data_IF_722444995336
#
_entry.id   IF_722444995336
#
_cell.length_a   1.000
_cell.length_b   1.000
_cell.length_c   1.000
_cell.angle_alpha   90.00
_cell.angle_beta   90.00
_cell.angle_gamma   90.00
#
_symmetry.space_group_name_H-M   'P 1'
#
loop_
_entity.id
_entity.type
_entity.pdbx_description
1 polymer ?
#
# COMPACT_ATOMS: atom_id res chain seq x y z
N UNK A 1 23.15 3.29 25.57
CA UNK A 1 22.68 4.61 24.86
C UNK A 1 21.41 5.10 26.04
N UNK A 2 21.18 6.07 26.13
CA UNK A 2 19.92 6.83 27.04
C UNK A 2 19.31 6.70 25.88
N UNK A 3 17.57 6.41 25.67
CA UNK A 3 16.64 6.80 24.56
C UNK A 3 16.95 8.40 24.27
N UNK A 4 16.37 8.95 22.69
CA UNK A 4 16.69 10.24 22.92
C UNK A 4 15.12 10.64 23.28
N UNK A 5 15.21 11.64 24.11
CA UNK A 5 13.61 12.73 23.89
C UNK A 5 13.14 12.35 23.25
N UNK A 6 11.48 11.91 23.34
CA UNK A 6 10.56 11.74 21.67
C UNK A 6 9.91 12.90 22.89
N UNK A 7 8.63 13.17 21.53
CA UNK A 7 7.82 13.87 21.41
C UNK A 7 6.87 12.84 22.49
N UNK A 8 6.03 13.44 23.17
CA UNK A 8 4.68 13.27 23.76
C UNK A 8 3.68 13.50 23.10
N UNK A 9 3.13 11.99 22.48
CA UNK A 9 2.12 12.07 21.14
C UNK A 9 0.80 11.59 22.09
N UNK A 10 0.67 11.80 23.13
CA UNK A 10 -0.27 11.58 23.95
C UNK A 10 -0.60 9.77 23.92
N UNK A 11 0.40 9.20 23.60
CA UNK A 11 0.14 7.49 23.99
C UNK A 11 0.23 7.41 24.88
N UNK A 12 -0.82 6.90 25.97
CA UNK A 12 -0.99 6.65 27.45
C UNK A 12 -1.90 5.06 27.26
N UNK A 13 -2.22 4.64 28.55
CA UNK A 13 -2.31 2.96 28.75
C UNK A 13 -1.75 2.11 28.47
N UNK A 14 -2.53 1.22 28.82
CA UNK A 14 -2.08 -0.46 28.95
C UNK A 14 -2.25 -0.58 26.96
N UNK A 15 -1.24 -1.43 26.22
CA UNK A 15 -1.48 -2.26 25.29
C UNK A 15 -2.64 -3.37 25.36
N UNK A 16 -3.33 -2.85 24.00
CA UNK A 16 -4.89 -4.17 24.21
C UNK A 16 -4.38 -5.31 23.63
N UNK A 17 -4.69 -6.11 24.83
CA UNK A 17 -4.14 -7.65 24.70
C UNK A 17 -4.69 -8.65 23.59
N UNK A 18 -3.87 -8.79 22.43
CA UNK A 18 -4.67 -9.44 21.19
C UNK A 18 -5.45 -10.62 21.06
N UNK A 19 -5.99 -11.35 22.17
CA UNK A 19 -6.29 -12.41 21.86
C UNK A 19 -7.98 -12.62 22.88
N UNK A 20 -9.19 -13.60 22.44
CA UNK A 20 -10.29 -13.74 23.12
C UNK A 20 -9.87 -14.95 23.82
N UNK A 21 -11.34 -15.32 24.43
CA UNK A 21 -11.16 -16.54 25.34
C UNK A 21 -11.53 -17.80 24.42
N UNK A 22 -11.70 -17.43 23.27
CA UNK A 22 -11.45 -18.63 21.65
C UNK A 22 -10.57 -18.73 21.09
N UNK A 23 -9.28 -18.18 21.32
CA UNK A 23 -7.89 -18.32 20.86
C UNK A 23 -7.94 -17.74 19.68
N UNK A 24 -8.78 -16.79 19.09
CA UNK A 24 -9.06 -15.92 17.81
C UNK A 24 -8.65 -14.38 18.10
N UNK A 25 -7.24 -14.19 17.43
CA UNK A 25 -7.17 -12.41 17.72
C UNK A 25 -8.06 -11.56 17.60
N UNK A 26 -7.93 -10.16 18.68
CA UNK A 26 -9.09 -9.39 18.83
C UNK A 26 -8.14 -8.48 18.22
N UNK A 27 -8.53 -7.22 17.56
CA UNK A 27 -7.78 -6.08 17.19
C UNK A 27 -8.43 -6.02 15.74
N UNK A 28 -7.62 -5.22 15.15
CA UNK A 28 -7.64 -4.74 13.23
C UNK A 28 -6.57 -4.91 12.48
N UNK A 29 -6.51 -5.45 11.25
CA UNK A 29 -5.53 -5.17 10.28
C UNK A 29 -5.73 -4.09 9.67
N UNK A 30 -4.08 -3.31 9.16
CA UNK A 30 -3.95 -2.68 7.96
C UNK A 30 -3.46 -3.23 7.17
N UNK A 31 -4.30 -3.79 6.10
CA UNK A 31 -4.23 -4.31 4.99
C UNK A 31 -3.39 -3.92 3.93
N UNK A 32 -3.05 -2.83 3.65
CA UNK A 32 -1.82 -1.80 2.85
C UNK A 32 -1.61 -0.58 3.55
N UNK A 33 -0.52 -0.54 3.48
CA UNK A 33 0.31 0.74 4.09
C UNK A 33 1.79 0.51 3.75
N UNK A 34 2.18 1.73 3.84
CA UNK A 34 3.60 2.31 3.20
C UNK A 34 4.51 2.41 4.14
N UNK A 35 4.71 1.78 4.96
CA UNK A 35 6.01 2.72 6.58
C UNK A 35 7.15 2.89 5.90
N UNK A 36 7.18 2.76 4.51
CA UNK A 36 8.71 3.15 4.02
C UNK A 36 8.51 4.19 3.36
N UNK A 37 7.72 5.34 2.94
CA UNK A 37 6.85 6.30 2.20
C UNK A 37 7.76 7.16 1.57
N UNK A 38 9.07 7.70 2.66
CA UNK A 38 9.79 9.11 2.75
C UNK A 38 10.72 8.31 1.51
N UNK A 39 10.96 7.06 0.98
CA UNK A 39 11.69 6.68 0.07
C UNK A 39 10.78 6.24 -1.59
N UNK A 40 9.53 6.94 -1.56
CA UNK A 40 9.16 6.76 -2.70
C UNK A 40 9.27 7.85 -3.72
N UNK A 41 8.95 7.74 -5.11
CA UNK A 41 9.42 8.63 -5.61
C UNK A 41 10.74 9.54 -5.88
N UNK A 42 11.44 8.62 -4.83
CA UNK A 42 13.44 9.18 -5.41
C UNK A 42 13.65 9.95 -3.57
N UNK A 43 12.87 9.66 -2.93
CA UNK A 43 13.31 9.95 -1.46
C UNK A 43 12.56 11.06 -0.60
N UNK A 44 12.11 11.94 -1.29
CA UNK A 44 11.91 13.83 -1.43
C UNK A 44 10.15 13.68 -1.33
N UNK A 45 9.61 12.74 -1.33
CA UNK A 45 7.97 12.74 -2.03
C UNK A 45 7.53 13.54 0.00
N UNK A 46 7.73 12.53 0.78
CA UNK A 46 7.39 12.93 2.02
C UNK A 46 8.30 14.04 3.14
N UNK A 47 8.20 15.09 3.28
CA UNK A 47 9.33 15.27 4.43
C UNK A 47 9.05 14.97 5.71
N UNK A 48 11.19 14.22 6.17
CA UNK A 48 10.34 13.36 7.62
C UNK A 48 10.77 12.13 7.57
N UNK A 49 10.72 11.37 8.13
CA UNK A 49 11.18 9.92 8.07
C UNK A 49 10.25 9.52 9.85
N UNK A 50 10.29 8.00 9.31
CA UNK A 50 9.64 7.46 10.34
C UNK A 50 10.16 7.09 11.75
N UNK A 51 11.88 7.07 12.06
CA UNK A 51 12.43 7.42 12.59
C UNK A 51 14.09 8.30 12.51
N UNK A 52 14.09 9.00 13.91
CA UNK A 52 16.03 9.52 13.77
C UNK A 52 16.94 8.81 14.85
N UNK A 53 17.62 8.25 14.58
CA UNK A 53 18.73 8.56 16.22
C UNK A 53 18.88 9.44 17.07
N UNK A 54 18.40 10.61 15.72
CA UNK A 54 18.84 11.57 16.68
C UNK A 54 17.49 12.65 17.62
N UNK A 55 16.11 11.54 17.20
CA UNK A 55 15.26 12.19 18.36
C UNK A 55 14.22 12.59 16.81
N UNK A 56 13.22 13.17 17.72
CA UNK A 56 11.89 13.62 17.08
C UNK A 56 12.18 14.99 16.02
N UNK A 57 13.39 15.93 16.60
CA UNK A 57 13.54 16.81 16.28
C UNK A 57 14.44 16.66 14.87
N UNK A 58 14.88 15.69 15.00
CA UNK A 58 15.63 15.42 13.10
C UNK A 58 14.16 14.56 12.43
N UNK A 59 13.82 13.39 12.96
CA UNK A 59 12.72 12.81 11.70
C UNK A 59 11.83 13.34 11.62
N UNK A 60 11.23 14.42 12.55
CA UNK A 60 10.15 15.60 12.01
C UNK A 60 10.68 17.01 11.70
N UNK A 61 11.43 17.40 11.28
CA UNK A 61 12.08 19.19 11.23
C UNK A 61 10.89 19.45 10.28
N UNK A 62 11.07 21.18 10.05
CA UNK A 62 10.81 21.62 8.89
C UNK A 62 10.93 21.19 7.25
N UNK A 63 10.17 21.24 6.73
CA UNK A 63 10.08 21.02 4.64
C UNK A 63 10.73 22.07 4.34
N UNK A 64 12.00 22.24 4.36
CA UNK A 64 12.98 23.95 3.17
C UNK A 64 12.49 23.44 1.73
N UNK A 65 12.56 22.11 1.50
CA UNK A 65 12.68 21.65 -0.08
C UNK A 65 11.28 21.71 -0.56
N UNK A 66 10.47 21.92 0.29
CA UNK A 66 9.27 21.93 -0.44
C UNK A 66 8.92 23.46 -0.25
N UNK A 67 9.62 24.11 -0.26
CA UNK A 67 9.53 26.04 -0.20
C UNK A 67 8.96 26.62 0.76
N UNK A 68 8.69 27.58 0.18
CA UNK A 68 7.47 28.90 1.11
C UNK A 68 6.23 28.30 1.31
N UNK A 69 5.72 28.08 2.27
CA UNK A 69 4.19 27.54 2.45
C UNK A 69 4.06 26.45 1.68
N UNK A 70 4.97 25.10 0.94
CA UNK A 70 4.72 24.21 0.71
C UNK A 70 4.44 24.33 -1.06
N UNK A 71 4.70 25.24 -1.51
CA UNK A 71 3.97 25.29 -2.77
C UNK A 71 5.36 24.90 -3.78
N UNK A 72 6.67 23.96 -3.50
CA UNK A 72 7.00 23.37 -4.03
C UNK A 72 6.86 21.52 -3.72
N UNK A 73 6.12 21.23 -2.71
CA UNK A 73 5.30 19.98 -2.90
C UNK A 73 4.83 19.47 -3.97
N UNK A 74 5.05 19.15 -4.77
CA UNK A 74 4.70 18.87 -5.90
C UNK A 74 3.55 17.67 -5.94
N UNK A 75 3.44 16.74 -5.30
CA UNK A 75 2.83 15.31 -4.98
C UNK A 75 1.56 16.12 -4.27
N UNK A 76 1.43 17.31 -3.74
CA UNK A 76 0.32 17.86 -2.44
C UNK A 76 -0.50 19.16 -3.99
N UNK A 77 0.01 19.49 -4.10
CA UNK A 77 -0.35 20.38 -4.99
C UNK A 77 -1.14 20.16 -6.34
N UNK A 78 -0.48 18.89 -7.11
CA UNK A 78 -1.02 18.24 -7.85
C UNK A 78 -2.30 17.26 -7.26
N UNK A 79 -2.29 16.44 -6.14
CA UNK A 79 -2.36 15.05 -6.47
C UNK A 79 -3.42 15.08 -5.11
N UNK A 80 -3.57 16.20 -4.46
CA UNK A 80 -4.51 16.23 -3.09
C UNK A 80 -5.06 17.66 -2.82
N UNK A 81 -4.34 18.39 -1.99
CA UNK A 81 -4.48 19.69 -1.77
C UNK A 81 -4.02 20.89 -2.28
N UNK A 82 -4.27 21.48 -3.39
CA UNK A 82 -3.37 22.18 -3.72
C UNK A 82 -3.32 23.77 -3.18
N UNK A 83 -2.85 24.50 -2.62
CA UNK A 83 -2.59 25.52 -1.98
C UNK A 83 -1.42 25.64 -0.92
N UNK A 84 -1.54 27.35 -0.18
CA UNK A 84 -0.04 26.69 0.67
C UNK A 84 -0.38 26.54 1.56
N UNK A 85 0.36 25.61 2.88
CA UNK A 85 0.27 25.38 4.22
C UNK A 85 1.43 25.46 4.38
N UNK A 86 1.69 25.17 6.11
CA UNK A 86 3.15 25.45 6.79
C UNK A 86 3.91 24.44 6.90
N UNK A 87 4.52 24.25 6.51
CA UNK A 87 5.57 23.19 6.24
C UNK A 87 6.52 22.91 7.55
N UNK A 88 5.65 23.58 8.53
CA UNK A 88 6.64 23.45 10.28
C UNK A 88 6.44 22.26 10.70
N UNK A 89 7.43 21.81 11.35
CA UNK A 89 7.37 20.51 12.18
C UNK A 89 7.51 21.02 13.57
N UNK A 90 8.36 20.37 13.56
CA UNK A 90 9.04 19.79 15.43
C UNK A 90 9.37 21.23 16.01
N UNK A 91 8.60 21.70 17.09
CA UNK A 91 8.00 20.87 17.68
C UNK A 91 6.56 22.06 17.83
N UNK A 92 6.23 22.64 16.77
CA UNK A 92 5.14 23.34 16.35
C UNK A 92 3.96 22.49 15.87
N UNK A 93 3.91 22.02 14.91
CA UNK A 93 3.23 21.43 13.75
C UNK A 93 2.27 21.78 13.27
N UNK A 94 2.17 22.97 12.97
CA UNK A 94 0.78 24.25 12.59
C UNK A 94 -0.12 23.31 11.99
N UNK A 95 0.26 23.04 10.58
CA UNK A 95 -0.36 22.18 9.77
C UNK A 95 0.09 20.80 9.37
N UNK A 96 0.97 20.33 10.57
CA UNK A 96 1.53 19.13 10.08
C UNK A 96 0.96 18.48 11.45
N UNK A 97 0.70 16.74 11.28
CA UNK A 97 0.43 15.57 10.34
C UNK A 97 -1.46 16.95 9.63
N UNK A 98 -1.36 16.89 8.61
CA UNK A 98 -2.56 16.90 8.20
C UNK A 98 -2.91 15.65 7.53
N UNK A 99 -4.35 15.55 8.32
CA UNK A 99 -4.76 13.89 7.66
C UNK A 99 -5.00 13.81 5.87
N UNK A 100 -5.24 14.91 5.14
CA UNK A 100 -5.10 15.02 3.92
C UNK A 100 -4.21 15.80 3.10
N UNK A 101 -2.81 16.07 3.59
CA UNK A 101 -1.23 15.90 3.15
C UNK A 101 -0.59 14.68 2.92
N UNK A 102 0.02 14.67 1.79
CA UNK A 102 0.96 13.87 1.32
C UNK A 102 2.56 14.47 1.55
N UNK A 103 2.32 15.51 2.06
CA UNK A 103 4.20 16.06 2.34
C UNK A 103 4.68 15.52 3.28
N UNK A 104 3.92 15.54 4.36
CA UNK A 104 4.38 15.41 5.63
C UNK A 104 4.68 13.59 6.04
N UNK A 105 5.28 13.11 6.62
CA UNK A 105 5.53 11.91 7.12
C UNK A 105 4.03 11.45 8.17
N UNK A 106 4.20 10.45 7.64
CA UNK A 106 3.38 10.07 7.86
C UNK A 106 2.49 8.83 8.90
N UNK A 107 3.57 8.26 9.34
CA UNK A 107 4.31 6.82 9.83
C UNK A 107 5.79 6.67 10.38
N UNK A 108 5.60 7.67 11.33
CA UNK A 108 6.45 8.46 12.52
C UNK A 108 6.14 7.16 13.59
N UNK A 109 7.19 6.33 14.14
CA UNK A 109 6.74 5.26 15.16
C UNK A 109 5.89 5.67 15.76
N UNK A 110 6.55 6.51 16.91
CA UNK A 110 4.98 6.90 18.09
C UNK A 110 3.77 6.61 17.61
N UNK A 111 3.70 7.81 16.26
CA UNK A 111 2.36 7.15 15.84
C UNK A 111 1.86 5.75 15.50
N UNK A 112 2.84 4.91 15.35
CA UNK A 112 2.67 3.64 15.14
C UNK A 112 2.45 2.90 16.33
N UNK A 113 2.81 3.26 17.16
CA UNK A 113 2.45 2.89 18.58
C UNK A 113 1.20 3.25 19.22
N UNK A 114 1.02 4.25 18.89
CA UNK A 114 -0.39 4.90 19.34
C UNK A 114 -1.81 3.70 18.51
N UNK A 115 -1.76 3.35 17.17
CA UNK A 115 -2.32 2.96 16.65
C UNK A 115 -2.40 1.47 17.28
N UNK A 116 -1.12 0.80 17.69
CA UNK A 116 -0.82 -0.40 18.24
C UNK A 116 -1.75 -0.47 19.74
N UNK A 117 -1.28 0.33 20.12
CA UNK A 117 -2.24 0.71 21.60
C UNK A 117 -3.60 0.72 21.04
N UNK A 118 -4.11 1.39 20.40
CA UNK A 118 -5.66 1.13 19.92
C UNK A 118 -5.88 0.48 19.46
N UNK A 119 -5.37 -0.94 19.13
CA UNK A 119 -5.92 -2.00 18.56
C UNK A 119 -5.21 -2.32 17.39
N UNK A 120 -4.66 -2.05 16.63
CA UNK A 120 -3.70 -2.37 15.53
C UNK A 120 -3.26 -3.49 16.23
N UNK A 121 -3.13 -4.64 15.02
CA UNK A 121 -2.56 -6.03 15.85
C UNK A 121 -1.23 -6.45 14.36
N UNK A 122 -1.77 -5.82 13.36
CA UNK A 122 -0.92 -6.50 11.83
C UNK A 122 -1.07 -5.25 11.26
N UNK A 123 0.13 -4.95 10.51
CA UNK A 123 0.25 -4.21 9.04
C UNK A 123 0.66 -5.13 8.01
N UNK A 124 -0.08 -4.60 6.36
CA UNK A 124 0.54 -5.27 5.71
C UNK A 124 1.41 -4.40 4.93
N UNK A 125 2.68 -3.84 4.97
CA UNK A 125 3.37 -3.52 4.60
C UNK A 125 4.22 -3.36 2.74
N UNK A 126 4.08 -2.64 1.95
CA UNK A 126 3.80 -3.05 0.79
C UNK A 126 4.96 -1.51 0.77
N UNK A 127 6.22 -2.19 -0.02
CA UNK A 127 7.18 -1.36 -0.42
C UNK A 127 6.83 -0.60 -1.22
N UNK A 128 6.55 0.27 -2.39
CA UNK A 128 6.29 1.41 -3.10
C UNK A 128 7.35 1.98 -4.22
N UNK A 129 7.43 1.91 -5.08
CA UNK A 129 7.94 2.66 -6.22
C UNK A 129 7.59 2.56 -7.84
N UNK A 130 7.63 3.44 -7.99
CA UNK A 130 7.36 3.84 -9.67
C UNK A 130 8.43 4.68 -10.29
N UNK A 131 9.34 3.82 -11.01
CA UNK A 131 10.57 4.31 -11.89
C UNK A 131 10.16 5.42 -12.93
N UNK A 132 8.70 5.66 -13.65
CA UNK A 132 8.70 6.72 -14.38
C UNK A 132 8.18 7.52 -13.59
N UNK A 133 7.60 8.06 -13.31
CA UNK A 133 7.06 8.77 -11.73
C UNK A 133 7.86 9.45 -10.89
N UNK A 134 8.85 8.33 -10.45
CA UNK A 134 10.23 9.03 -10.25
C UNK A 134 11.00 9.78 -10.84
N UNK A 135 11.30 9.36 -12.27
CA UNK A 135 12.51 9.81 -13.05
C UNK A 135 12.11 11.46 -13.22
N UNK A 136 10.84 11.33 -13.56
CA UNK A 136 10.47 12.76 -13.69
C UNK A 136 10.06 13.52 -12.49
N UNK A 137 9.87 13.54 -11.21
CA UNK A 137 9.74 14.06 -9.56
C UNK A 137 10.91 15.08 -10.23
N UNK A 138 11.10 16.16 -9.52
CA UNK A 138 11.66 17.43 -9.76
C UNK A 138 12.94 16.99 -8.00
N UNK A 139 12.36 16.77 -7.59
CA UNK A 139 12.88 16.44 -6.18
C UNK A 139 13.25 14.87 -5.79
N UNK A 140 14.22 14.63 -5.67
CA UNK A 140 14.85 12.89 -5.72
C UNK A 140 16.46 12.88 -5.36
N UNK A 141 16.99 11.85 -4.40
CA UNK A 141 18.10 11.73 -3.96
C UNK A 141 18.33 10.72 -4.21
N UNK A 142 17.35 9.60 -3.95
CA UNK A 142 17.65 7.80 -4.57
C UNK A 142 17.23 7.49 -5.62
N UNK A 143 17.90 6.01 -6.29
CA UNK A 143 17.53 5.92 -7.04
C UNK A 143 16.49 4.87 -7.62
N UNK A 144 15.90 5.46 -9.04
CA UNK A 144 14.23 5.26 -9.48
C UNK A 144 14.35 3.68 -9.91
N UNK A 145 15.28 3.10 -9.99
CA UNK A 145 15.03 1.62 -10.57
C UNK A 145 14.39 1.05 -9.16
N UNK A 146 13.09 0.00 -9.49
CA UNK A 146 11.72 -0.61 -8.35
C UNK A 146 12.30 -1.05 -7.39
N UNK A 147 13.10 -1.72 -7.84
CA UNK A 147 13.99 -3.27 -7.08
C UNK A 147 14.82 -2.73 -6.14
N UNK A 148 15.54 -2.11 -6.67
CA UNK A 148 16.71 -0.83 -5.55
C UNK A 148 15.96 0.15 -4.47
N UNK A 149 15.10 0.45 -5.03
CA UNK A 149 14.14 0.98 -3.75
C UNK A 149 13.75 0.49 -3.14
N UNK A 150 12.92 -1.20 -3.57
CA UNK A 150 12.47 -1.83 -2.05
C UNK A 150 13.67 -2.36 -1.47
N UNK A 151 14.90 -2.53 -1.67
CA UNK A 151 15.57 -3.07 -0.86
C UNK A 151 16.62 -2.36 0.04
N UNK A 152 16.03 -0.76 -0.51
CA UNK A 152 16.67 0.21 0.25
C UNK A 152 15.19 0.23 1.64
N UNK A 153 14.29 0.60 1.28
CA UNK A 153 12.82 0.41 1.95
C UNK A 153 12.84 -1.15 3.10
N UNK A 154 13.19 -2.23 2.74
CA UNK A 154 13.56 -3.09 2.91
C UNK A 154 14.28 -2.90 4.38
N UNK A 155 15.83 -2.11 4.01
CA UNK A 155 16.83 -2.35 5.12
C UNK A 155 16.38 -0.93 6.44
N UNK A 156 15.67 -0.20 5.59
CA UNK A 156 14.95 1.05 6.64
C UNK A 156 13.92 0.66 8.00
N UNK A 157 12.70 -0.13 7.13
CA UNK A 157 12.33 -1.01 8.37
C UNK A 157 12.70 -1.99 8.70
N UNK A 158 13.77 -2.54 8.34
CA UNK A 158 14.66 -3.11 9.49
C UNK A 158 15.15 -2.31 10.59
N UNK A 159 15.92 -1.52 10.06
CA UNK A 159 16.20 -0.08 11.17
C UNK A 159 15.29 0.47 11.96
N UNK A 160 13.90 0.63 11.62
CA UNK A 160 12.93 0.69 12.08
C UNK A 160 12.85 0.30 13.35
N UNK A 161 12.48 -1.23 13.21
CA UNK A 161 12.23 -2.56 13.85
C UNK A 161 13.73 -2.30 15.29
N UNK A 162 14.75 -2.17 14.75
CA UNK A 162 15.86 -2.26 15.33
C UNK A 162 16.11 -1.13 16.43
N UNK A 163 15.29 0.12 16.07
CA UNK A 163 15.08 1.73 16.43
C UNK A 163 14.19 1.11 17.74
N UNK A 164 13.26 0.99 17.63
CA UNK A 164 12.08 0.46 18.26
C UNK A 164 12.88 -0.25 19.33
N UNK A 165 13.20 -1.16 19.18
CA UNK A 165 13.95 -2.37 20.27
C UNK A 165 14.74 -1.78 21.13
N UNK A 166 15.86 -0.99 20.51
CA UNK A 166 16.74 -0.06 21.22
C UNK A 166 15.66 0.76 22.03
N UNK A 167 14.67 1.48 21.99
CA UNK A 167 13.97 2.44 22.75
C UNK A 167 13.12 1.26 23.89
N UNK A 168 12.96 0.58 23.57
CA UNK A 168 12.24 -0.48 24.51
C UNK A 168 13.20 -1.10 25.56
N UNK A 169 14.61 -1.12 25.27
CA UNK A 169 15.94 -1.47 26.41
C UNK A 169 16.15 -2.62 25.35
N UNK A 170 16.05 -3.02 24.33
CA UNK A 170 17.32 -4.06 23.81
C UNK A 170 16.64 -4.97 22.61
N UNK A 171 17.29 -6.04 21.66
CA UNK A 171 16.71 -6.64 20.54
C UNK A 171 14.87 -7.10 21.71
N UNK A 172 14.33 -7.72 20.52
CA UNK A 172 13.32 -8.01 20.68
C UNK A 172 12.29 -7.19 21.66
N UNK A 173 12.81 -6.23 22.84
CA UNK A 173 12.01 -5.51 23.40
C UNK A 173 10.62 -4.77 22.98
N UNK A 174 11.00 -4.62 21.24
CA UNK A 174 9.64 -3.42 21.17
C UNK A 174 8.45 -3.93 20.38
N UNK A 175 7.62 -3.39 20.10
CA UNK A 175 6.32 -3.56 20.49
C UNK A 175 6.14 -4.03 18.37
N UNK A 176 6.90 -3.72 17.70
CA UNK A 176 7.14 -4.03 16.15
C UNK A 176 7.62 -5.40 16.03
N UNK A 177 7.15 -6.13 14.76
CA UNK A 177 7.74 -7.24 14.98
C UNK A 177 7.37 -7.77 13.24
N UNK A 178 8.50 -7.58 12.04
CA UNK A 178 8.50 -8.03 10.93
C UNK A 178 8.23 -9.70 11.00
N UNK A 179 7.55 -10.09 9.99
CA UNK A 179 6.95 -11.76 10.18
C UNK A 179 6.83 -11.87 8.99
N UNK A 180 7.13 -13.52 8.43
CA UNK A 180 7.48 -13.73 7.04
C UNK A 180 6.36 -14.89 7.18
N UNK A 181 5.40 -15.64 7.97
CA UNK A 181 4.52 -16.37 8.10
C UNK A 181 2.89 -16.35 9.32
N UNK A 182 2.24 -16.78 8.30
CA UNK A 182 1.12 -16.58 9.47
C UNK A 182 1.06 -16.96 10.94
N UNK A 183 1.99 -18.29 10.91
CA UNK A 183 2.43 -18.71 12.26
C UNK A 183 3.58 -17.59 12.86
N UNK A 184 4.47 -17.10 12.75
CA UNK A 184 4.74 -16.06 13.31
C UNK A 184 4.00 -15.07 13.70
N UNK A 185 3.41 -13.98 12.49
CA UNK A 185 2.48 -13.15 13.35
C UNK A 185 1.57 -13.57 14.03
N UNK A 186 0.58 -14.76 14.39
CA UNK A 186 0.00 -15.53 15.31
C UNK A 186 0.70 -15.16 16.81
N UNK A 187 2.02 -16.02 16.74
CA UNK A 187 2.95 -15.76 17.81
C UNK A 187 3.31 -13.78 18.55
N UNK A 188 3.79 -13.28 17.40
CA UNK A 188 3.79 -11.78 17.73
C UNK A 188 2.63 -11.08 18.38
N UNK A 189 1.60 -11.83 18.28
CA UNK A 189 0.48 -10.95 18.39
C UNK A 189 -0.51 -11.53 19.59
N UNK A 190 0.21 -12.99 19.60
CA UNK A 190 -0.49 -13.67 21.09
C UNK A 190 0.64 -13.00 22.34
N UNK A 191 1.91 -12.81 21.55
CA UNK A 191 2.55 -11.39 22.72
C UNK A 191 2.37 -10.29 23.11
N UNK A 192 1.14 -9.78 22.30
CA UNK A 192 0.49 -8.36 22.71
C UNK A 192 1.68 -7.83 21.85
N UNK A 193 2.02 -7.71 20.63
CA UNK A 193 3.39 -6.68 19.74
C UNK A 193 2.17 -6.61 18.56
N UNK A 194 2.75 -5.74 17.25
CA UNK A 194 2.19 -5.53 16.56
C UNK A 194 2.87 -6.39 14.95
N UNK A 195 2.37 -7.18 14.65
CA UNK A 195 3.29 -8.03 13.26
C UNK A 195 3.04 -7.33 11.96
N UNK A 196 4.02 -7.30 11.40
CA UNK A 196 4.59 -6.08 10.53
C UNK A 196 4.51 -7.45 9.11
N UNK A 197 3.76 -7.93 8.00
CA UNK A 197 3.99 -8.55 6.74
C UNK A 197 4.50 -7.70 5.58
N UNK A 198 5.19 -8.21 4.86
CA UNK A 198 6.13 -7.69 3.96
C UNK A 198 5.37 -7.85 2.80
N UNK A 199 5.02 -6.73 1.37
CA UNK A 199 4.73 -6.93 -0.21
C UNK A 199 5.04 -5.68 -0.81
N UNK A 200 5.37 -6.27 -2.07
CA UNK A 200 5.70 -5.00 -2.96
C UNK A 200 4.25 -4.58 -3.59
N UNK A 201 4.76 -3.09 -4.01
CA UNK A 201 3.46 -2.52 -5.00
C UNK A 201 4.75 -1.66 -5.98
N UNK A 202 4.67 -2.41 -7.53
CA UNK A 202 5.76 -1.52 -8.18
C UNK A 202 5.34 -1.55 -9.76
N UNK A 203 5.80 -0.74 -10.80
CA UNK A 203 4.70 -0.74 -11.58
C UNK A 203 5.44 -1.83 -12.97
N UNK A 204 7.08 -1.97 -12.32
CA UNK A 204 7.73 -2.40 -13.30
C UNK A 204 8.94 -3.79 -12.53
N UNK A 205 7.84 -5.00 -11.53
CA UNK A 205 8.61 -5.97 -10.86
C UNK A 205 9.47 -7.22 -11.75
N UNK A 206 10.36 -6.94 -11.10
CA UNK A 206 11.96 -7.98 -11.87
C UNK A 206 12.61 -7.40 -12.74
N UNK A 207 11.89 -6.01 -13.28
CA UNK A 207 12.62 -5.08 -14.55
C UNK A 207 11.20 -5.60 -15.30
N UNK A 208 10.39 -6.55 -15.16
CA UNK A 208 9.14 -6.39 -16.22
C UNK A 208 8.28 -5.24 -17.07
N UNK A 209 9.57 -4.72 -17.53
CA UNK A 209 8.77 -3.58 -18.12
C UNK A 209 8.15 -4.22 -20.14
N UNK A 210 7.52 -3.21 -20.33
CA UNK A 210 6.88 -3.66 -21.76
C UNK A 210 7.23 -2.55 -22.67
N UNK A 211 7.82 -2.26 -23.74
CA UNK A 211 8.29 -1.53 -24.48
C UNK A 211 8.10 -1.82 -25.69
N UNK A 212 7.14 -0.56 -26.37
CA UNK A 212 6.65 -1.45 -27.76
C UNK A 212 5.98 -2.55 -28.07
N UNK A 213 5.48 -2.68 -27.04
CA UNK A 213 4.75 -4.63 -26.70
C UNK A 213 5.88 -5.56 -27.01
N UNK A 214 7.12 -5.20 -26.71
CA UNK A 214 8.44 -6.16 -26.30
C UNK A 214 8.84 -6.21 -24.96
N UNK A 215 8.74 -7.32 -24.02
CA UNK A 215 9.21 -7.68 -22.55
C UNK A 215 10.36 -7.36 -22.56
N UNK A 216 11.12 -6.81 -21.32
CA UNK A 216 12.34 -6.17 -21.18
C UNK A 216 12.79 -7.32 -20.13
N UNK A 217 12.05 -8.46 -19.48
CA UNK A 217 12.19 -9.29 -18.69
C UNK A 217 12.42 -10.77 -19.41
N UNK A 218 12.84 -11.67 -18.81
CA UNK A 218 12.32 -13.34 -19.05
C UNK A 218 12.05 -14.24 -17.50
N UNK A 219 11.95 -15.06 -17.96
CA UNK A 219 11.29 -16.40 -16.78
C UNK A 219 12.45 -15.90 -15.63
N UNK A 220 13.75 -16.09 -16.30
CA UNK A 220 14.83 -16.25 -15.93
C UNK A 220 14.98 -15.35 -14.32
N UNK A 221 14.87 -13.93 -14.57
CA UNK A 221 14.71 -12.44 -14.07
C UNK A 221 13.43 -12.66 -13.03
N UNK A 222 12.19 -13.29 -13.76
CA UNK A 222 11.24 -13.16 -12.74
C UNK A 222 11.24 -14.40 -11.37
N UNK A 223 12.20 -15.40 -11.64
CA UNK A 223 12.16 -16.59 -10.56
C UNK A 223 13.11 -15.50 -9.88
N UNK A 224 14.75 -15.22 -10.52
CA UNK A 224 15.82 -14.49 -9.34
C UNK A 224 14.62 -13.33 -8.38
N UNK A 225 13.88 -13.15 -9.20
CA UNK A 225 13.41 -11.93 -8.23
C UNK A 225 12.39 -12.67 -6.93
N UNK A 226 11.44 -12.93 -7.41
CA UNK A 226 11.16 -14.16 -6.67
C UNK A 226 11.73 -14.69 -5.53
N UNK A 227 12.77 -15.50 -5.76
CA UNK A 227 13.73 -15.87 -4.71
C UNK A 227 14.49 -14.56 -4.00
N UNK A 228 14.33 -13.83 -4.39
CA UNK A 228 15.11 -12.22 -3.65
C UNK A 228 14.04 -12.20 -2.89
N UNK A 229 12.71 -11.89 -3.48
CA UNK A 229 11.62 -11.47 -1.94
C UNK A 229 11.54 -12.29 -1.28
N UNK A 230 11.60 -13.89 -1.42
CA UNK A 230 11.43 -14.69 -0.75
C UNK A 230 12.29 -14.94 0.06
N UNK A 231 13.14 -14.67 0.19
CA UNK A 231 14.73 -14.31 1.29
C UNK A 231 14.54 -13.28 1.94
N UNK A 232 13.95 -12.31 1.15
CA UNK A 232 13.93 -10.78 2.18
C UNK A 232 12.44 -10.90 3.27
N UNK A 233 11.94 -11.90 3.08
CA UNK A 233 10.95 -12.36 4.05
C UNK A 233 9.62 -11.40 3.04
N UNK A 234 9.68 -11.37 1.97
CA UNK A 234 8.30 -10.41 1.48
C UNK A 234 7.69 -12.03 0.94
N UNK A 235 6.35 -11.24 1.27
CA UNK A 235 5.28 -12.46 0.80
C UNK A 235 3.97 -12.02 0.18
N UNK A 236 4.23 -11.12 -0.37
CA UNK A 236 2.85 -10.71 -1.28
C UNK A 236 3.12 -9.78 -2.54
N UNK A 237 2.82 -9.61 -3.26
CA UNK A 237 3.06 -9.42 -4.50
C UNK A 237 1.97 -8.35 -6.03
N UNK A 238 1.57 -7.18 -5.64
CA UNK A 238 1.54 -6.83 -6.74
C UNK A 238 1.72 -7.06 -7.97
N UNK A 239 0.91 -7.43 -9.60
CA UNK A 239 1.93 -7.74 -10.93
C UNK A 239 2.15 -6.59 -11.86
N UNK A 240 1.26 -5.46 -11.29
CA UNK A 240 1.17 -4.38 -12.00
C UNK A 240 0.97 -3.44 -10.92
N UNK A 241 0.96 -2.24 -11.21
CA UNK A 241 0.31 -0.83 -10.37
C UNK A 241 -0.37 0.19 -11.11
N UNK A 242 0.99 1.39 -11.50
CA UNK A 242 0.43 2.49 -12.17
C UNK A 242 0.56 2.83 -13.97
N UNK A 243 0.72 1.10 -14.56
CA UNK A 243 1.21 1.01 -16.05
C UNK A 243 1.09 -0.71 -16.60
N UNK A 244 0.66 -0.65 -17.83
CA UNK A 244 0.92 -1.94 -18.18
C UNK A 244 2.25 -2.14 -18.72
N UNK A 245 2.43 -3.68 -18.18
CA UNK A 245 3.84 -4.13 -18.47
C UNK A 245 4.17 -5.27 -18.99
N UNK A 246 5.08 -6.22 -18.83
CA UNK A 246 5.72 -7.46 -19.27
C UNK A 246 4.64 -8.23 -19.06
N UNK A 247 3.73 -8.54 -17.63
CA UNK A 247 2.87 -9.22 -16.53
C UNK A 247 1.44 -9.24 -16.86
N UNK A 248 1.19 -7.85 -17.46
CA UNK A 248 -0.50 -7.39 -18.10
C UNK A 248 -0.36 -6.25 -17.84
N UNK A 249 -1.99 -5.96 -18.07
CA UNK A 249 -2.70 -4.87 -18.01
C UNK A 249 -3.04 -4.28 -16.66
N UNK A 250 -2.85 -3.21 -16.81
CA UNK A 250 -2.78 -2.11 -15.38
C UNK A 250 -4.52 -1.47 -15.26
N UNK A 251 -5.50 -1.48 -14.63
CA UNK A 251 -6.47 -0.70 -13.97
C UNK A 251 -6.12 0.65 -13.77
N UNK A 252 -7.17 1.73 -14.67
CA UNK A 252 -6.62 3.11 -14.75
C UNK A 252 -6.93 3.82 -13.37
N UNK A 253 -6.57 5.07 -13.24
CA UNK A 253 -6.72 6.41 -12.27
C UNK A 253 -7.36 6.98 -12.78
N UNK A 254 -7.33 7.77 -12.67
CA UNK A 254 -8.57 9.09 -12.73
C UNK A 254 -8.17 10.13 -11.65
N UNK A 255 -8.82 11.21 -11.91
CA UNK A 255 -8.55 12.66 -11.48
C UNK A 255 -7.37 13.34 -12.03
N UNK A 256 -6.73 13.86 -11.15
CA UNK A 256 -5.27 14.41 -10.92
C UNK A 256 -4.20 13.71 -11.41
N UNK A 257 -4.23 12.35 -10.36
CA UNK A 257 -4.00 11.00 -10.29
C UNK A 257 -3.34 10.38 -11.65
N UNK A 258 -5.12 10.54 -12.53
CA UNK A 258 -4.92 9.74 -13.88
C UNK A 258 -3.80 10.76 -14.79
N UNK A 259 -4.05 11.81 -14.79
CA UNK A 259 -3.68 12.71 -15.63
C UNK A 259 -1.60 12.40 -15.26
N UNK A 260 -1.18 12.59 -14.43
CA UNK A 260 0.31 12.15 -14.84
C UNK A 260 0.68 10.79 -14.89
N UNK A 261 -0.53 9.63 -14.50
CA UNK A 261 -0.58 8.41 -15.06
C UNK A 261 -0.49 7.70 -16.71
N UNK A 262 -1.92 8.37 -16.92
CA UNK A 262 -1.73 8.91 -18.49
C UNK A 262 -0.15 8.84 -19.49
N UNK A 263 0.43 10.37 -19.08
CA UNK A 263 1.27 10.42 -19.76
C UNK A 263 2.64 9.40 -18.89
N UNK A 264 2.41 9.18 -17.50
CA UNK A 264 3.47 7.81 -17.33
C UNK A 264 3.57 6.86 -17.95
N UNK A 265 2.03 6.21 -18.69
CA UNK A 265 1.95 4.89 -19.35
C UNK A 265 2.58 5.36 -20.64
N UNK A 266 2.49 6.70 -21.31
CA UNK A 266 3.25 6.51 -22.56
C UNK A 266 4.67 6.66 -22.41
N UNK A 267 5.11 7.16 -21.50
CA UNK A 267 6.63 7.18 -21.25
C UNK A 267 7.43 5.74 -20.93
N UNK A 268 6.64 4.62 -19.93
CA UNK A 268 6.46 3.68 -19.81
C UNK A 268 6.63 2.53 -20.63
N UNK A 269 5.58 2.70 -21.45
CA UNK A 269 5.50 1.67 -22.57
C UNK A 269 5.92 1.62 -24.03
N UNK A 270 5.43 3.17 -24.56
CA UNK A 270 5.95 3.94 -25.86
C UNK A 270 4.16 3.98 -26.33
N UNK A 271 3.33 3.79 -25.61
CA UNK A 271 2.09 3.93 -26.51
C UNK A 271 0.94 4.72 -25.27
N UNK A 272 0.06 5.50 -25.51
CA UNK A 272 -1.09 5.44 -24.54
C UNK A 272 -2.07 4.23 -24.54
N UNK A 273 -2.71 4.12 -23.46
CA UNK A 273 -3.70 3.27 -23.25
C UNK A 273 -4.39 2.86 -24.32
N UNK A 274 -4.69 1.68 -24.57
CA UNK A 274 -4.89 0.81 -25.58
C UNK A 274 -6.74 0.38 -25.11
N UNK A 275 -7.89 0.73 -24.93
CA UNK A 275 -9.18 0.66 -24.67
C UNK A 275 -10.26 0.26 -25.61
N UNK A 276 -10.81 -0.87 -24.51
CA UNK A 276 -11.90 -1.26 -25.74
C UNK A 276 -13.72 -1.28 -24.37
N UNK A 277 -14.77 -1.13 -24.84
CA UNK A 277 -15.72 -1.33 -24.33
C UNK A 277 -15.60 -2.28 -23.41
N UNK A 278 -16.21 -2.24 -21.62
CA UNK A 278 -16.15 -2.95 -20.85
C UNK A 278 -16.77 -4.13 -20.93
N UNK A 279 -16.76 -5.14 -20.52
CA UNK A 279 -17.93 -6.45 -20.23
C UNK A 279 -19.17 -5.61 -19.42
N UNK A 280 -20.17 -6.07 -19.32
CA UNK A 280 -21.76 -5.58 -18.76
C UNK A 280 -21.85 -5.73 -17.00
N UNK A 281 -20.63 -6.29 -16.59
CA UNK A 281 -20.62 -6.65 -15.22
C UNK A 281 -19.54 -6.33 -14.48
N UNK A 282 -18.31 -5.85 -15.27
CA UNK A 282 -16.90 -5.70 -14.91
C UNK A 282 -16.50 -4.67 -15.60
N UNK A 283 -16.08 -3.79 -14.98
CA UNK A 283 -15.09 -2.23 -14.85
C UNK A 283 -14.12 -2.22 -14.33
N UNK A 284 -13.19 -1.60 -15.34
CA UNK A 284 -11.83 -1.02 -15.18
C UNK A 284 -12.44 0.73 -14.38
N UNK A 285 -11.23 1.22 -13.64
CA UNK A 285 -11.89 3.10 -13.41
C UNK A 285 -11.73 3.28 -14.53
N UNK A 286 -12.60 4.69 -14.62
CA UNK A 286 -12.58 6.01 -15.33
C UNK A 286 -11.21 5.79 -15.97
N UNK A 287 -10.80 6.37 -17.44
CA UNK A 287 -9.36 6.67 -17.64
C UNK A 287 -9.68 8.33 -18.06
N UNK A 288 -8.81 9.21 -17.58
CA UNK A 288 -9.18 10.66 -17.88
C UNK A 288 -8.81 10.78 -19.55
N UNK A 289 -9.57 11.51 -19.99
CA UNK A 289 -9.84 11.87 -21.55
C UNK A 289 -9.94 10.87 -22.51
N UNK A 290 -10.48 10.09 -21.89
CA UNK A 290 -11.68 8.78 -22.82
C UNK A 290 -13.08 8.76 -22.16
N UNK A 291 -13.81 8.05 -23.28
CA UNK A 291 -15.53 8.01 -22.52
C UNK A 291 -15.25 6.72 -21.92
N UNK A 292 -16.53 6.82 -20.85
CA UNK A 292 -16.76 6.24 -20.05
C UNK A 292 -17.17 4.79 -20.33
N UNK A 293 -17.08 3.33 -19.71
CA UNK A 293 -17.49 2.29 -19.97
C UNK A 293 -16.19 1.96 -20.77
N UNK A 294 -15.44 2.09 -20.58
CA UNK A 294 -14.10 1.69 -21.23
C UNK A 294 -13.32 0.88 -20.28
N UNK A 295 -12.46 -0.77 -21.00
CA UNK A 295 -11.44 -1.27 -20.21
C UNK A 295 -10.78 -0.94 -21.01
N UNK A 296 -8.60 -1.57 -20.30
CA UNK A 296 -7.45 -1.88 -20.66
C UNK A 296 -7.98 -3.36 -21.75
N UNK A 297 -7.53 -3.38 -22.95
CA UNK A 297 -7.82 -4.42 -23.79
C UNK A 297 -6.53 -5.25 -23.13
N UNK A 298 -5.30 -5.11 -22.74
CA UNK A 298 -4.77 -5.99 -22.12
C UNK A 298 -4.90 -6.48 -20.83
N UNK A 299 -4.74 -8.27 -21.15
CA UNK A 299 -5.19 -9.41 -19.47
C UNK A 299 -3.30 -9.74 -19.33
N UNK A 300 -3.48 -10.86 -18.53
CA UNK A 300 -2.32 -11.23 -18.03
C UNK A 300 -1.81 -11.85 -19.09
N UNK A 301 -0.33 -11.67 -19.20
CA UNK A 301 0.43 -12.31 -20.37
C UNK A 301 1.03 -13.68 -20.09
N UNK A 302 1.24 -14.43 -21.09
CA UNK A 302 1.99 -15.53 -20.32
C UNK A 302 3.49 -15.59 -19.55
N UNK A 303 4.36 -14.22 -19.99
CA UNK A 303 5.07 -14.49 -18.32
C UNK A 303 4.09 -13.61 -17.19
N UNK A 304 3.18 -12.65 -16.95
CA UNK A 304 2.55 -13.16 -16.08
C UNK A 304 1.65 -14.47 -15.25
N UNK A 305 1.17 -15.09 -16.07
CA UNK A 305 0.90 -15.95 -15.61
C UNK A 305 1.83 -16.71 -15.20
N UNK A 306 2.80 -16.75 -15.79
CA UNK A 306 4.11 -17.86 -15.07
C UNK A 306 4.73 -17.26 -13.85
N UNK A 307 4.39 -15.92 -13.63
CA UNK A 307 4.91 -15.04 -12.38
C UNK A 307 3.72 -15.79 -11.47
N UNK A 308 2.50 -15.80 -11.69
CA UNK A 308 1.28 -16.28 -10.87
C UNK A 308 1.39 -17.30 -10.12
N UNK A 309 2.17 -18.59 -11.18
CA UNK A 309 2.56 -19.66 -11.13
C UNK A 309 3.67 -19.68 -10.04
N UNK A 310 4.73 -19.16 -10.33
CA UNK A 310 5.99 -18.79 -9.73
C UNK A 310 5.64 -18.26 -8.12
N UNK A 311 4.95 -17.43 -7.52
CA UNK A 311 3.98 -17.29 -6.10
C UNK A 311 3.57 -17.99 -6.01
N UNK A 312 2.92 -18.69 -6.06
CA UNK A 312 2.21 -19.85 -5.80
C UNK A 312 2.88 -21.35 -5.16
N UNK A 313 3.73 -21.45 -6.26
CA UNK A 313 5.33 -22.77 -6.04
C UNK A 313 6.23 -21.91 -4.42
N UNK A 314 6.31 -20.56 -4.22
CA UNK A 314 6.63 -19.98 -3.24
C UNK A 314 5.60 -19.84 -1.87
N UNK A 315 4.76 -20.31 -2.16
CA UNK A 315 3.46 -19.75 -0.92
C UNK A 315 3.40 -18.45 -0.99
N UNK A 316 3.47 -17.86 -1.47
CA UNK A 316 3.33 -16.44 -1.77
C UNK A 316 1.75 -15.43 -1.97
N UNK A 317 1.72 -14.75 -1.57
CA UNK A 317 0.23 -13.89 -1.37
C UNK A 317 0.11 -13.07 -3.19
N UNK A 318 -0.42 -13.49 -3.27
CA UNK A 318 -1.21 -12.77 -4.85
C UNK A 318 -2.07 -11.29 -4.92
N UNK A 319 -1.84 -10.54 -5.19
CA UNK A 319 -2.58 -9.43 -4.79
C UNK A 319 -3.38 -8.83 -6.15
N UNK A 320 -4.53 -9.05 -5.95
CA UNK A 320 -5.09 -8.43 -7.37
C UNK A 320 -5.76 -7.02 -7.98
N UNK A 321 -5.06 -5.99 -7.00
CA UNK A 321 -5.39 -4.41 -7.06
C UNK A 321 -4.35 -4.44 -8.18
N UNK A 322 -4.93 -3.34 -8.50
CA UNK A 322 -3.94 -2.29 -9.90
C UNK A 322 -4.07 -3.34 -10.88
N UNK A 323 -4.76 -4.32 -10.89
CA UNK A 323 -4.95 -5.16 -12.14
C UNK A 323 -6.15 -4.71 -12.88
N UNK A 324 -5.59 -5.16 -14.10
CA UNK A 324 -7.02 -4.54 -15.30
C UNK A 324 -8.02 -5.39 -14.58
N UNK A 325 -9.08 -5.63 -15.43
CA UNK A 325 -10.55 -6.27 -15.21
C UNK A 325 -9.57 -7.82 -15.66
N UNK A 326 -9.35 -7.93 -17.07
CA UNK A 326 -8.85 -8.98 -17.69
C UNK A 326 -7.60 -9.91 -16.93
N UNK A 327 -6.77 -8.90 -16.55
CA UNK A 327 -5.57 -8.99 -15.74
C UNK A 327 -5.74 -10.19 -14.35
N UNK A 328 -7.02 -9.66 -13.81
CA UNK A 328 -7.47 -10.06 -12.68
C UNK A 328 -8.36 -11.21 -12.62
N UNK A 329 -9.43 -10.87 -13.82
CA UNK A 329 -9.91 -12.46 -14.23
C UNK A 329 -9.33 -13.69 -13.99
N UNK A 330 -8.07 -13.84 -14.59
CA UNK A 330 -7.10 -14.61 -15.45
C UNK A 330 -6.24 -15.19 -14.21
N UNK A 331 -5.58 -14.35 -13.30
CA UNK A 331 -4.81 -14.40 -11.85
C UNK A 331 -6.20 -15.38 -10.97
N UNK A 332 -6.86 -14.76 -11.14
CA UNK A 332 -8.10 -15.41 -10.21
C UNK A 332 -8.88 -16.74 -11.04
N UNK A 333 -8.86 -16.78 -12.20
CA UNK A 333 -8.91 -18.44 -12.82
C UNK A 333 -8.21 -19.03 -12.70
N UNK A 334 -6.78 -19.13 -12.45
CA UNK A 334 -5.28 -19.81 -11.97
C UNK A 334 -5.73 -19.97 -10.81
N UNK A 335 -5.63 -19.54 -9.82
CA UNK A 335 -5.66 -19.50 -8.34
C UNK A 335 -6.71 -20.64 -8.19
N UNK A 336 -8.21 -20.23 -8.69
CA UNK A 336 -9.20 -21.14 -8.77
C UNK A 336 -8.81 -22.58 -8.96
N UNK A 337 -7.98 -22.96 -10.35
CA UNK A 337 -7.74 -23.99 -10.97
C UNK A 337 -6.67 -25.08 -9.84
N UNK A 338 -5.94 -24.17 -9.39
CA UNK A 338 -5.10 -24.49 -8.51
C UNK A 338 -5.77 -24.73 -6.84
N UNK A 339 -6.55 -24.68 -6.36
CA UNK A 339 -7.21 -24.39 -5.14
C UNK A 339 -6.22 -23.60 -4.07
N UNK A 340 -5.77 -22.61 -4.41
CA UNK A 340 -4.66 -21.50 -3.86
C UNK A 340 -5.38 -20.25 -2.98
N UNK A 341 -5.24 -20.77 -1.63
CA UNK A 341 -6.21 -19.67 -0.78
C UNK A 341 -5.40 -18.15 -0.70
N UNK A 342 -3.92 -18.33 -1.15
CA UNK A 342 -3.30 -17.02 -1.18
C UNK A 342 -3.65 -16.16 -2.29
N UNK A 343 -3.95 -15.41 -2.47
CA UNK A 343 -5.14 -13.97 -2.99
C UNK A 343 -5.91 -13.13 -2.42
N UNK A 344 -5.35 -11.88 -2.27
CA UNK A 344 -6.11 -10.96 -1.69
C UNK A 344 -6.89 -9.38 -2.69
N UNK A 345 -7.42 -8.93 -1.73
CA UNK A 345 -7.63 -7.53 -2.59
C UNK A 345 -7.30 -6.96 -1.70
N UNK A 346 -5.87 -6.00 -1.34
CA UNK A 346 -5.61 -5.27 0.15
C UNK A 346 -6.13 -4.03 0.21
N UNK A 347 -6.76 -3.25 -0.85
CA UNK A 347 -6.72 -1.97 -0.77
C UNK A 347 -8.01 -1.69 -1.22
N UNK A 348 -9.19 -2.29 -1.93
CA UNK A 348 -10.26 -2.57 -2.75
C UNK A 348 -9.98 -1.96 -4.72
N UNK A 349 -8.92 -2.27 -4.80
CA UNK A 349 -8.33 -1.02 -6.24
C UNK A 349 -8.40 -2.03 -7.47
N UNK A 350 -9.62 -3.16 -7.22
CA UNK A 350 -10.78 -4.39 -7.89
C UNK A 350 -11.75 -4.25 -8.27
N UNK A 351 -12.29 -4.69 -9.87
CA UNK A 351 -13.44 -4.83 -9.52
C UNK A 351 -14.20 -5.70 -8.47
N UNK A 352 -15.30 -5.01 -8.02
CA UNK A 352 -16.06 -5.48 -6.97
C UNK A 352 -16.85 -6.98 -6.98
N UNK A 353 -17.27 -7.28 -8.52
CA UNK A 353 -17.31 -9.14 -8.81
C UNK A 353 -15.99 -9.60 -8.64
N UNK A 354 -14.93 -9.46 -7.92
CA UNK A 354 -13.68 -10.22 -7.66
C UNK A 354 -13.64 -10.78 -6.56
N UNK A 355 -14.75 -10.00 -5.81
CA UNK A 355 -14.59 -9.89 -3.99
C UNK A 355 -15.31 -11.65 -4.13
N UNK A 356 -16.33 -12.05 -4.31
CA UNK A 356 -16.71 -13.39 -4.12
C UNK A 356 -15.90 -14.09 -4.65
N UNK A 357 -15.26 -13.91 -5.59
CA UNK A 357 -13.93 -15.44 -6.03
C UNK A 357 -12.96 -15.39 -5.05
N UNK A 358 -12.09 -14.29 -4.30
CA UNK A 358 -11.49 -13.61 -3.25
C UNK A 358 -11.81 -14.39 -2.14
N UNK A 359 -13.42 -14.23 -1.66
CA UNK A 359 -13.45 -15.03 -0.59
C UNK A 359 -13.86 -16.16 -0.82
N UNK A 360 -14.68 -16.92 -1.91
CA UNK A 360 -14.61 -18.15 -2.07
C UNK A 360 -13.07 -19.16 -2.33
N UNK A 361 -12.38 -18.00 -2.66
CA UNK A 361 -10.39 -18.91 -2.28
C UNK A 361 -9.84 -18.56 -1.01
N UNK A 362 -10.51 -18.28 0.15
CA UNK A 362 -10.02 -18.22 1.38
C UNK A 362 -9.05 -16.81 1.60
N UNK A 363 -9.33 -16.09 0.57
CA UNK A 363 -8.80 -14.72 0.70
C UNK A 363 -9.30 -13.31 1.38
N UNK A 364 -8.79 -12.01 1.74
CA UNK A 364 -9.62 -11.55 2.64
C UNK A 364 -9.35 -10.23 1.52
N UNK A 365 -10.50 -9.68 1.98
CA UNK A 365 -10.69 -8.14 1.01
C UNK A 365 -10.29 -6.86 2.13
N UNK A 366 -9.69 -5.68 2.04
CA UNK A 366 -9.50 -4.89 2.43
C UNK A 366 -9.95 -3.43 1.74
N UNK A 367 -10.72 -2.88 2.90
CA UNK A 367 -11.87 -1.97 2.62
C UNK A 367 -10.56 -0.70 2.77
N UNK A 368 -11.01 0.12 1.43
CA UNK A 368 -10.02 1.45 1.32
C UNK A 368 -11.48 2.61 2.11
N UNK A 369 -11.15 2.70 3.25
CA UNK A 369 -12.19 3.43 4.34
C UNK A 369 -11.92 5.16 4.03
N UNK A 370 -11.49 5.71 3.10
CA UNK A 370 -11.71 6.91 2.91
C UNK A 370 -12.21 7.76 2.01
N UNK A 371 -12.40 8.88 1.77
CA UNK A 371 -13.45 9.85 1.01
C UNK A 371 -12.87 9.69 -0.53
N UNK A 372 -11.50 9.09 -1.01
CA UNK A 372 -11.29 8.46 -1.98
C UNK A 372 -11.84 7.41 -2.88
N UNK A 373 -12.50 6.73 -2.26
CA UNK A 373 -13.95 5.79 -2.61
C UNK A 373 -15.19 6.52 -3.00
N UNK A 374 -15.07 7.58 -2.64
CA UNK A 374 -16.12 8.81 -2.90
C UNK A 374 -15.81 8.78 -3.88
N UNK A 375 -14.87 9.14 -4.82
CA UNK A 375 -14.02 10.13 -5.91
C UNK A 375 -14.33 8.90 -6.92
N UNK A 376 -14.48 7.48 -6.70
CA UNK A 376 -14.43 6.95 -7.49
C UNK A 376 -16.04 5.94 -7.95
N UNK A 377 -17.27 7.10 -7.50
CA UNK A 377 -18.19 7.37 -8.54
C UNK A 377 -19.45 6.95 -7.47
N UNK A 378 -19.32 6.49 -6.02
CA UNK A 378 -20.04 5.62 -5.45
C UNK A 378 -20.49 6.82 -4.25
N UNK A 379 -20.43 7.98 -3.82
CA UNK A 379 -20.56 9.10 -3.13
C UNK A 379 -21.76 9.65 -3.82
N UNK A 380 -22.61 9.10 -2.54
CA UNK A 380 -24.44 9.37 -2.16
C UNK A 380 -24.03 11.40 -2.36
N UNK A 381 -24.80 11.88 -3.12
CA UNK A 381 -24.55 13.53 -3.19
C UNK A 381 -24.94 14.72 -2.25
N UNK A 382 -24.82 13.75 -1.39
CA UNK A 382 -24.83 15.29 0.37
C UNK A 382 -23.50 14.18 1.18
N UNK A 383 -22.64 15.39 1.19
CA UNK A 383 -21.99 15.28 2.36
C UNK A 383 -21.87 14.13 3.49
N UNK A 384 -22.54 12.84 3.48
CA UNK A 384 -22.68 11.74 4.25
C UNK A 384 -21.12 10.52 4.22
N UNK A 385 -20.76 10.36 5.18
CA UNK A 385 -19.44 9.76 5.57
C UNK A 385 -19.41 8.74 4.22
N UNK A 386 -18.56 8.03 4.15
CA UNK A 386 -18.66 7.48 2.49
C UNK A 386 -19.06 6.05 2.80
N UNK A 387 -19.77 5.50 1.66
CA UNK A 387 -21.16 4.42 2.61
C UNK A 387 -20.67 3.25 3.40
N UNK A 388 -20.94 3.94 4.15
CA UNK A 388 -20.78 3.53 5.87
C UNK A 388 -19.24 2.44 5.48
N UNK A 389 -18.34 2.38 6.03
CA UNK A 389 -17.40 1.27 6.29
C UNK A 389 -18.40 -0.28 6.55
N UNK A 390 -19.43 -0.08 7.31
CA UNK A 390 -20.11 -1.04 7.91
C UNK A 390 -21.00 -1.69 6.66
N UNK A 391 -21.59 -0.36 5.63
CA UNK A 391 -22.17 -0.39 4.55
C UNK A 391 -21.18 -1.64 3.45
N UNK A 392 -20.11 -1.40 3.20
CA UNK A 392 -19.31 -1.73 2.53
C UNK A 392 -18.82 -3.63 3.37
N UNK A 393 -18.65 -2.98 4.46
CA UNK A 393 -18.75 -4.79 5.76
C UNK A 393 -19.66 -5.18 5.14
N UNK A 394 -21.04 -4.68 5.32
CA UNK A 394 -21.96 -5.71 5.28
C UNK A 394 -22.16 -6.64 3.97
N UNK A 395 -21.58 -5.73 2.51
CA UNK A 395 -21.75 -6.04 1.41
C UNK A 395 -20.94 -7.60 1.26
N UNK A 396 -19.41 -7.45 1.55
CA UNK A 396 -18.69 -8.56 1.31
C UNK A 396 -19.05 -9.57 2.31
N UNK A 397 -19.60 -9.32 3.64
CA UNK A 397 -20.30 -10.62 4.28
C UNK A 397 -21.45 -11.04 3.90
N UNK A 398 -21.70 -10.29 3.15
CA UNK A 398 -23.25 -11.38 2.25
C UNK A 398 -22.38 -11.90 0.99
N UNK A 399 -21.13 -11.98 0.76
CA UNK A 399 -20.64 -12.27 -0.59
C UNK A 399 -19.31 -13.85 0.21
N UNK A 400 -19.74 -13.78 1.43
CA UNK A 400 -18.50 -14.54 2.60
C UNK A 400 -18.73 -16.34 1.69
N UNK A 401 -17.60 -16.63 1.94
CA UNK A 401 -17.51 -18.17 1.70
C UNK A 401 -17.65 -18.78 3.12
N UNK A 402 -19.20 -19.80 3.54
CA UNK A 402 -18.75 -20.05 5.11
C UNK A 402 -18.07 -21.23 5.66
N UNK A 403 -17.44 -21.54 4.26
CA UNK A 403 -16.27 -22.55 4.56
C UNK A 403 -14.98 -21.85 5.39
N UNK A 404 -14.72 -20.74 5.33
CA UNK A 404 -13.89 -19.89 5.66
C UNK A 404 -14.30 -18.83 6.80
N UNK A 405 -13.16 -18.76 7.84
CA UNK A 405 -13.35 -17.17 8.63
C UNK A 405 -13.35 -16.27 7.92
N UNK A 406 -14.52 -15.33 8.12
CA UNK A 406 -14.66 -14.37 7.46
C UNK A 406 -14.29 -13.71 8.68
N UNK A 407 -13.10 -12.38 7.92
CA UNK A 407 -12.57 -11.24 8.67
C UNK A 407 -12.05 -10.21 7.01
N UNK A 408 -12.77 -8.78 7.63
CA UNK A 408 -12.23 -7.49 6.21
C UNK A 408 -10.95 -6.83 7.11
N UNK A 409 -10.23 -6.76 6.08
CA UNK A 409 -9.00 -5.56 6.58
C UNK A 409 -9.35 -4.16 5.87
N UNK A 410 -8.52 -3.19 6.77
CA UNK A 410 -8.81 -2.28 6.65
C UNK A 410 -7.50 -1.86 5.61
N UNK A 411 -7.38 -0.98 4.35
CA UNK A 411 -6.77 -1.13 3.81
C UNK A 411 -6.67 0.44 3.05
N UNK A 412 -6.15 1.79 3.65
CA UNK A 412 -6.58 2.68 3.47
C UNK A 412 -5.17 3.44 2.12
N UNK A 413 -4.43 2.91 2.24
CA UNK A 413 -3.00 3.20 0.97
C UNK A 413 -2.36 4.25 1.85
N UNK A 414 -1.93 3.86 3.02
CA UNK A 414 -1.55 4.71 3.88
C UNK A 414 0.39 5.20 3.51
N UNK A 415 0.52 6.28 3.99
CA UNK A 415 1.88 6.98 3.02
C UNK A 415 2.40 6.38 1.47
N UNK A 416 1.18 5.97 0.97
CA UNK A 416 1.35 5.80 -0.94
C UNK A 416 0.83 7.18 -1.36
N UNK A 417 -0.32 7.13 -1.92
CA UNK A 417 -1.14 8.08 -2.37
C UNK A 417 -2.35 8.37 -1.87
N UNK A 418 -2.63 7.54 -0.92
CA UNK A 418 -3.34 7.57 -0.08
C UNK A 418 -3.29 9.11 1.18
N UNK A 419 -4.00 9.53 1.56
CA UNK A 419 -4.03 11.06 2.67
C UNK A 419 -4.50 10.38 4.04
N UNK A 420 -4.79 9.27 4.47
CA UNK A 420 -4.68 9.11 5.91
C UNK A 420 -4.33 8.67 6.66
N UNK A 421 -3.49 9.77 7.60
CA UNK A 421 -2.60 9.77 8.73
C UNK A 421 -3.24 8.31 10.13
N UNK A 422 -2.33 8.01 10.44
CA UNK A 422 -2.49 6.89 11.92
C UNK A 422 -2.70 8.32 12.61
N UNK A 423 -2.55 9.16 12.50
CA UNK A 423 -2.80 10.79 13.77
C UNK A 423 -4.35 10.30 14.10
N UNK A 424 -5.15 10.11 12.87
CA UNK A 424 -6.46 10.08 12.42
C UNK A 424 -7.36 8.98 12.70
N UNK A 425 -6.93 7.97 12.93
CA UNK A 425 -6.98 6.47 12.65
C UNK A 425 -7.47 6.40 14.50
N UNK A 426 -6.88 6.80 15.29
CA UNK A 426 -6.89 6.32 16.87
C UNK A 426 -8.76 7.41 16.64
N UNK A 427 -9.82 6.39 17.10
CA UNK A 427 -11.10 7.30 17.44
C UNK A 427 -10.77 7.95 18.80
N UNK A 428 -11.73 9.36 18.80
CA UNK A 428 -11.63 9.82 19.99
C UNK A 428 -12.03 9.00 21.10
N UNK A 429 -11.05 9.55 22.24
CA UNK A 429 -11.59 8.29 23.46
C UNK A 429 -12.60 9.20 24.14
#
# INVERSE_FOLDING_TARGET
CRPFPDAELGVVGAPFTGTGPDGNLRGFVDAHAHLMAEQFLGGELHCGAPYSPLGVAVALRDCPDHGPAGVLAVSEQVLSHPGPHDTVGWPTFRDWPRWDSLTHEQTYYRWIERAWRSGLRMIQNYYVQNRVLCENYPLRDQPCDEMTSIRIQHRMLLGLQDYIDAQAGGPGRGFLRIVATAADARRVIAQGKLAVTLGIEVSEPFGCRSVDGRPRCDRGAIDRGLDELNRMGIRQVILTHKFDNALGGTRFDQGATGVAVNAGQLLSTGHPWTVEPCPTHQHDNPVVGYRRGVCNVYGLTELGAYTVRGIIARRMVIDVDHLSVKSATSVLDIVARQGYPGVVSSHTWTDKSNYRRILAAGGIVGLFATPAEAEAGEVGRHGDMPPDFISAWKNLRDQRDPRFFFGVGFGPDMGGLGTASYTHLTLPT
#
